data_IF_755177312477
#
_entry.id   IF_755177312477
#
_cell.length_a   1.000
_cell.length_b   1.000
_cell.length_c   1.000
_cell.angle_alpha   90.00
_cell.angle_beta   90.00
_cell.angle_gamma   90.00
#
_symmetry.space_group_name_H-M   'P 1'
#
loop_
_entity.id
_entity.type
_entity.pdbx_description
1 polymer ?
#
# COMPACT_ATOMS: atom_id res chain seq x y z
N UNK A 1 10.61 14.94 -15.27
CA UNK A 1 11.12 14.42 -13.65
C UNK A 1 9.81 13.45 -13.36
N UNK A 2 10.30 12.78 -12.08
CA UNK A 2 9.22 12.00 -11.93
C UNK A 2 9.21 12.46 -9.90
N UNK A 3 8.58 13.70 -9.48
CA UNK A 3 8.43 13.45 -8.04
C UNK A 3 7.38 12.87 -7.53
N UNK A 4 7.55 11.90 -6.48
CA UNK A 4 6.48 11.21 -6.02
C UNK A 4 6.27 11.18 -4.51
N UNK A 5 5.41 10.61 -3.60
CA UNK A 5 5.50 10.71 -2.28
C UNK A 5 5.44 9.35 -1.84
N UNK A 6 5.38 9.33 0.04
CA UNK A 6 5.51 8.15 0.61
C UNK A 6 5.09 8.88 1.71
N UNK A 7 4.73 7.69 2.70
CA UNK A 7 4.14 7.84 3.91
C UNK A 7 2.42 8.32 3.92
N UNK A 8 2.22 7.54 3.27
CA UNK A 8 0.36 7.94 2.82
C UNK A 8 -0.04 7.40 4.07
N UNK A 9 -0.19 6.29 4.00
CA UNK A 9 -1.03 5.33 5.30
C UNK A 9 -0.71 5.72 6.65
N UNK A 10 1.13 6.22 6.75
CA UNK A 10 1.51 6.80 8.42
C UNK A 10 1.02 8.00 8.04
N UNK A 11 0.74 8.68 7.11
CA UNK A 11 0.42 10.22 7.86
C UNK A 11 -1.30 9.84 8.28
N UNK A 12 -2.40 9.00 7.48
CA UNK A 12 -3.46 8.62 8.08
C UNK A 12 -3.72 8.08 9.19
N UNK A 13 -2.72 7.31 9.65
CA UNK A 13 -2.49 6.74 10.71
C UNK A 13 -2.03 7.16 11.86
N UNK A 14 -1.16 8.50 11.59
CA UNK A 14 -0.77 9.63 12.68
C UNK A 14 -2.06 10.72 12.66
N UNK A 15 -3.42 10.61 11.93
CA UNK A 15 -4.06 11.66 12.08
C UNK A 15 -5.71 10.69 12.66
N UNK A 16 -5.22 9.39 12.96
CA UNK A 16 -6.17 8.32 13.48
C UNK A 16 -7.53 8.70 12.70
N UNK A 17 -7.09 8.60 10.83
CA UNK A 17 -7.83 8.33 10.03
C UNK A 17 -8.22 6.82 9.28
N UNK A 18 -8.98 6.10 9.38
CA UNK A 18 -8.82 5.11 8.71
C UNK A 18 -8.55 5.33 7.11
N UNK A 19 -7.83 4.27 6.23
CA UNK A 19 -7.67 4.25 4.96
C UNK A 19 -8.70 4.32 3.98
N UNK A 20 -9.51 3.23 4.98
CA UNK A 20 -11.80 3.25 4.17
C UNK A 20 -12.19 4.55 4.96
N UNK A 21 -13.05 5.36 3.58
CA UNK A 21 -13.77 6.33 3.87
C UNK A 21 -13.25 8.21 3.95
N UNK A 22 -14.34 8.80 3.86
CA UNK A 22 -14.56 10.03 3.19
C UNK A 22 -13.00 10.99 2.96
N UNK A 23 -13.13 10.89 4.92
CA UNK A 23 -12.00 12.20 5.44
C UNK A 23 -10.64 11.36 4.83
N UNK A 24 -10.34 10.08 4.43
CA UNK A 24 -8.94 9.54 3.63
C UNK A 24 -8.84 10.46 2.22
N UNK A 25 -10.24 10.32 1.96
CA UNK A 25 -10.02 10.97 0.18
C UNK A 25 -9.57 12.06 0.04
N UNK A 26 -10.61 13.02 1.22
CA UNK A 26 -10.19 14.59 1.58
C UNK A 26 -9.24 14.58 1.90
N UNK A 27 -8.51 14.33 2.29
CA UNK A 27 -7.01 14.38 2.89
C UNK A 27 -6.25 13.94 1.41
N UNK A 28 -6.20 13.25 0.57
CA UNK A 28 -5.93 12.20 -0.70
C UNK A 28 -6.12 13.68 -1.83
N UNK A 29 -6.86 14.06 -1.81
CA UNK A 29 -7.07 15.33 -2.62
C UNK A 29 -6.64 16.66 -2.71
N UNK A 30 -6.89 17.14 -1.29
CA UNK A 30 -5.89 18.02 -0.72
C UNK A 30 -4.65 17.99 -0.67
N UNK A 31 -3.58 17.11 -0.57
CA UNK A 31 -2.50 16.54 -0.65
C UNK A 31 -1.93 16.80 -1.90
N UNK A 32 -3.21 16.04 -2.98
CA UNK A 32 -2.49 16.06 -4.51
C UNK A 32 -2.36 17.13 -5.54
N UNK A 33 -3.46 17.91 -4.71
CA UNK A 33 -3.88 19.30 -5.19
C UNK A 33 -2.52 20.41 -4.70
N UNK A 34 -2.29 20.53 -3.61
CA UNK A 34 -0.94 20.93 -3.43
C UNK A 34 0.04 20.83 -3.97
N UNK A 35 0.28 19.29 -4.17
CA UNK A 35 1.41 19.19 -4.40
C UNK A 35 1.75 19.40 -5.98
N UNK A 36 0.55 19.10 -6.60
CA UNK A 36 0.20 19.41 -8.34
C UNK A 36 0.65 21.10 -8.73
N UNK A 37 0.14 22.11 -7.47
CA UNK A 37 -0.04 23.46 -7.80
C UNK A 37 1.39 23.76 -7.30
N UNK A 38 2.09 23.35 -5.96
CA UNK A 38 3.51 23.71 -6.16
C UNK A 38 4.57 22.96 -6.94
N UNK A 39 4.64 22.08 -7.59
CA UNK A 39 5.00 21.33 -8.73
C UNK A 39 4.96 22.32 -10.19
N UNK A 40 4.38 22.56 -9.99
CA UNK A 40 3.98 23.58 -11.41
C UNK A 40 4.73 25.08 -11.45
N UNK A 41 4.03 25.59 -10.13
CA UNK A 41 5.20 26.87 -10.04
C UNK A 41 6.73 27.00 -10.04
N UNK A 42 7.16 25.46 -9.54
CA UNK A 42 8.70 25.23 -9.37
C UNK A 42 9.34 25.39 -10.90
N UNK A 43 8.15 24.52 -11.75
CA UNK A 43 8.69 24.44 -12.78
C UNK A 43 8.65 25.64 -13.96
N UNK A 44 7.76 26.55 -13.89
CA UNK A 44 7.91 27.84 -14.36
C UNK A 44 8.89 28.72 -14.03
N UNK A 45 8.87 28.97 -12.77
CA UNK A 45 10.42 29.12 -12.32
C UNK A 45 11.67 28.91 -12.72
N UNK A 46 11.72 27.89 -12.83
CA UNK A 46 13.10 26.99 -13.27
C UNK A 46 13.21 27.34 -15.08
N UNK A 47 11.55 27.79 -15.39
CA UNK A 47 11.91 27.69 -16.95
C UNK A 47 12.44 29.17 -16.99
N UNK A 48 11.67 30.32 -16.31
CA UNK A 48 12.48 31.31 -16.53
C UNK A 48 13.58 31.63 -16.20
N UNK A 49 14.39 31.00 -15.14
CA UNK A 49 15.39 30.72 -15.02
C UNK A 49 16.56 30.78 -16.20
N UNK A 50 15.67 29.33 -16.61
CA UNK A 50 17.09 28.21 -17.40
C UNK A 50 16.32 28.07 -18.48
N UNK A 51 15.33 28.80 -18.94
CA UNK A 51 14.17 28.47 -20.46
C UNK A 51 13.74 26.73 -20.32
N UNK A 52 12.73 26.72 -20.86
CA UNK A 52 11.79 25.98 -21.21
C UNK A 52 12.39 25.00 -21.75
N UNK A 53 11.64 23.30 -22.02
CA UNK A 53 11.99 22.25 -21.96
C UNK A 53 11.63 22.39 -23.93
N UNK A 54 12.47 21.98 -25.08
CA UNK A 54 11.80 21.77 -26.15
C UNK A 54 10.37 21.80 -26.59
N UNK A 55 9.96 20.37 -26.36
CA UNK A 55 8.30 19.95 -26.14
C UNK A 55 7.57 20.65 -25.60
N UNK A 56 7.72 22.45 -24.56
CA UNK A 56 6.85 22.81 -24.13
C UNK A 56 7.00 24.49 -24.96
N UNK A 57 8.40 24.71 -24.86
CA UNK A 57 8.52 25.69 -25.83
C UNK A 57 8.69 25.44 -27.65
N UNK A 58 7.93 24.52 -28.51
CA UNK A 58 7.52 24.56 -29.33
C UNK A 58 5.89 25.18 -29.16
N UNK A 59 5.06 24.72 -28.57
CA UNK A 59 3.93 25.28 -28.29
C UNK A 59 3.57 25.97 -27.20
N UNK A 60 4.66 27.13 -27.26
CA UNK A 60 5.02 28.53 -26.31
C UNK A 60 4.42 28.01 -25.15
N UNK A 61 4.15 27.34 -24.38
CA UNK A 61 4.17 27.05 -22.88
C UNK A 61 6.26 27.21 -22.47
N UNK A 62 5.70 28.25 -21.36
CA UNK A 62 6.50 28.53 -20.11
C UNK A 62 6.69 27.30 -19.06
N UNK A 63 7.48 25.93 -19.13
CA UNK A 63 7.27 25.34 -18.35
C UNK A 63 9.00 24.28 -18.66
N UNK A 64 9.65 24.15 -17.47
CA UNK A 64 11.07 23.67 -17.47
C UNK A 64 11.30 21.93 -17.55
N UNK A 65 9.88 21.12 -17.34
CA UNK A 65 9.70 20.11 -17.47
C UNK A 65 8.10 19.48 -18.10
N UNK A 66 8.43 18.75 -19.00
CA UNK A 66 7.29 18.43 -19.88
C UNK A 66 6.47 17.19 -18.99
N UNK A 67 6.66 16.49 -18.16
CA UNK A 67 6.27 15.42 -17.23
C UNK A 67 7.05 15.75 -15.48
N UNK A 68 6.41 15.91 -14.34
CA UNK A 68 6.73 16.55 -13.22
C UNK A 68 6.41 15.27 -12.05
N UNK A 69 5.48 14.60 -12.18
CA UNK A 69 4.53 13.87 -11.32
C UNK A 69 4.94 12.44 -11.09
N UNK A 70 5.41 11.53 -10.85
CA UNK A 70 4.97 10.30 -10.67
C UNK A 70 5.10 9.76 -9.53
N UNK A 71 4.33 8.50 -9.01
CA UNK A 71 4.51 7.64 -7.89
C UNK A 71 5.12 6.64 -8.04
N UNK A 72 6.07 6.63 -7.45
CA UNK A 72 7.32 5.04 -7.86
C UNK A 72 7.33 4.52 -6.85
N UNK A 73 7.52 3.16 -6.44
CA UNK A 73 8.04 2.34 -5.11
C UNK A 73 9.20 3.02 -4.25
N UNK A 74 8.28 3.37 -3.19
CA UNK A 74 9.65 3.83 -2.15
C UNK A 74 10.18 3.08 -0.95
N UNK A 75 9.89 1.91 -1.23
CA UNK A 75 10.23 0.84 -0.37
C UNK A 75 11.65 1.02 0.42
N UNK A 76 12.94 1.03 -0.21
CA UNK A 76 13.87 1.00 0.49
C UNK A 76 14.12 2.77 1.26
N UNK A 77 13.80 3.50 0.68
CA UNK A 77 13.72 5.07 1.58
C UNK A 77 12.57 5.25 2.54
N UNK A 78 11.47 4.38 2.12
CA UNK A 78 10.64 4.29 3.64
C UNK A 78 10.82 4.39 4.99
N UNK A 79 11.81 2.96 4.56
CA UNK A 79 12.84 2.76 5.72
C UNK A 79 13.22 3.21 6.18
N UNK A 80 14.29 3.99 5.51
CA UNK A 80 15.13 5.37 5.47
C UNK A 80 14.92 6.27 6.23
N UNK A 81 13.61 6.65 6.03
CA UNK A 81 12.74 7.77 6.64
C UNK A 81 12.40 7.41 8.07
N UNK A 82 12.61 6.48 8.43
CA UNK A 82 12.10 5.80 10.30
C UNK A 82 10.82 5.47 9.95
N UNK A 83 11.04 4.12 9.06
CA UNK A 83 9.80 3.45 8.93
C UNK A 83 8.27 3.77 8.16
N UNK A 84 8.30 5.00 7.59
CA UNK A 84 7.05 5.42 7.10
C UNK A 84 6.54 4.32 6.20
N UNK A 85 5.14 4.36 5.57
CA UNK A 85 4.31 3.42 4.78
C UNK A 85 4.93 4.12 3.70
N UNK A 86 5.16 2.87 2.71
CA UNK A 86 5.92 2.82 1.19
C UNK A 86 4.36 3.64 0.62
N UNK A 87 5.08 4.80 -0.38
CA UNK A 87 4.69 4.88 -1.51
C UNK A 87 2.79 5.50 -0.79
N UNK A 88 2.17 5.39 -1.73
CA UNK A 88 0.85 5.16 -1.33
C UNK A 88 0.04 4.29 -1.02
N UNK A 89 0.84 2.91 -0.48
CA UNK A 89 0.62 2.03 -0.32
C UNK A 89 -0.65 1.79 1.50
N UNK A 90 -1.09 0.98 1.81
CA UNK A 90 -1.49 0.25 2.93
C UNK A 90 -0.48 -0.47 3.81
N UNK A 91 0.04 -0.32 4.62
CA UNK A 91 1.06 -1.00 5.67
C UNK A 91 0.44 -2.97 5.69
N UNK A 92 1.54 -3.57 5.15
CA UNK A 92 0.89 -4.89 5.01
C UNK A 92 0.95 -5.64 6.20
N UNK A 93 1.51 -5.19 7.33
CA UNK A 93 1.53 -5.80 8.71
C UNK A 93 1.74 -4.45 9.99
N UNK A 94 1.28 -4.61 11.09
CA UNK A 94 1.35 -3.58 12.02
C UNK A 94 2.54 -4.12 12.81
N UNK A 95 3.70 -4.95 12.82
CA UNK A 95 4.87 -5.69 13.12
C UNK A 95 5.21 -6.15 11.97
N UNK A 96 6.60 -6.12 11.57
CA UNK A 96 7.48 -7.15 10.90
C UNK A 96 9.01 -7.34 11.36
N UNK A 97 9.88 -8.19 10.79
CA UNK A 97 11.23 -8.58 11.03
C UNK A 97 11.63 -8.10 9.86
N UNK A 98 12.54 -6.94 10.22
CA UNK A 98 13.61 -6.67 9.32
C UNK A 98 14.61 -7.80 9.31
N UNK A 99 15.27 -8.33 7.96
CA UNK A 99 16.32 -9.13 7.97
C UNK A 99 18.24 -8.29 7.59
N UNK A 100 18.96 -8.11 8.53
CA UNK A 100 20.21 -7.42 8.15
C UNK A 100 21.35 -8.46 8.40
N UNK A 101 22.36 -8.14 7.50
CA UNK A 101 23.44 -8.38 8.39
C UNK A 101 23.70 -8.80 9.67
N UNK A 102 23.33 -7.84 10.48
CA UNK A 102 23.73 -8.03 11.98
C UNK A 102 22.85 -8.88 12.96
N UNK A 103 21.62 -9.77 12.43
CA UNK A 103 20.40 -10.08 13.15
C UNK A 103 18.91 -9.69 12.40
N UNK A 104 17.98 -9.95 12.72
CA UNK A 104 16.80 -9.61 12.64
C UNK A 104 16.05 -8.66 13.90
N UNK A 105 15.73 -7.31 13.49
CA UNK A 105 14.94 -6.24 14.12
C UNK A 105 13.32 -6.73 13.98
N UNK A 106 12.90 -6.31 15.46
CA UNK A 106 11.36 -6.10 15.31
C UNK A 106 11.21 -4.87 14.59
N UNK A 107 10.39 -4.90 13.70
CA UNK A 107 9.46 -3.38 13.48
C UNK A 107 8.52 -3.13 14.00
N UNK A 108 8.29 -1.99 14.87
CA UNK A 108 6.75 -2.16 15.51
C UNK A 108 6.32 -0.87 14.58
N UNK A 109 4.81 -1.10 14.37
CA UNK A 109 4.22 0.45 13.94
C UNK A 109 4.09 1.56 15.26
N UNK A 110 4.95 2.63 14.70
CA UNK A 110 4.68 3.74 15.77
C UNK A 110 3.47 4.48 16.45
N UNK A 111 2.53 4.42 15.78
CA UNK A 111 1.47 5.16 15.60
C UNK A 111 0.07 4.40 16.55
N UNK A 112 0.36 2.76 15.94
CA UNK A 112 -0.43 2.22 16.67
C UNK A 112 0.38 1.90 18.41
N UNK A 113 1.97 1.62 18.44
CA UNK A 113 2.86 1.58 19.70
C UNK A 113 1.88 2.67 20.83
N UNK A 114 1.70 4.03 20.12
CA UNK A 114 1.45 5.23 21.11
C UNK A 114 0.18 4.65 21.11
N UNK A 115 -1.10 4.33 20.71
CA UNK A 115 -2.26 3.61 21.25
C UNK A 115 -2.14 2.68 21.88
N UNK A 116 -1.22 1.61 21.79
CA UNK A 116 -1.11 0.56 22.54
C UNK A 116 -0.78 0.65 24.59
N UNK A 117 0.13 2.26 24.14
CA UNK A 117 0.72 2.56 25.43
C UNK A 117 -0.37 3.22 26.04
N UNK A 118 -1.04 4.06 25.31
CA UNK A 118 -2.09 5.09 26.45
C UNK A 118 -3.29 4.02 27.36
N UNK A 119 -3.25 2.83 26.36
CA UNK A 119 -4.08 1.93 26.81
C UNK A 119 -3.68 1.41 27.70
N UNK A 120 -2.38 0.71 28.38
CA UNK A 120 -1.21 0.01 28.91
C UNK A 120 -1.44 -1.27 28.43
N UNK A 121 -1.73 -1.43 27.51
CA UNK A 121 -1.18 -2.48 26.66
C UNK A 121 0.09 -2.76 26.00
N UNK A 122 1.06 -1.71 25.79
CA UNK A 122 2.09 -2.02 24.80
C UNK A 122 3.22 -2.93 25.77
N UNK A 123 2.67 -4.17 25.56
CA UNK A 123 3.39 -5.33 26.24
C UNK A 123 3.63 -6.35 25.08
N UNK A 124 4.81 -6.73 25.64
CA UNK A 124 5.43 -7.75 24.51
C UNK A 124 4.63 -9.37 24.06
N UNK A 125 3.55 -9.06 25.47
CA UNK A 125 2.44 -10.42 24.81
C UNK A 125 1.66 -10.16 23.63
N UNK A 126 1.07 -8.61 23.69
CA UNK A 126 0.29 -8.03 22.74
C UNK A 126 0.91 -8.10 21.31
N UNK A 127 2.29 -7.30 21.21
CA UNK A 127 2.83 -7.13 20.20
C UNK A 127 3.21 -8.95 20.11
N UNK A 128 3.64 -10.36 20.30
CA UNK A 128 3.86 -11.28 20.04
C UNK A 128 2.05 -11.70 19.81
N UNK A 129 1.12 -11.27 20.02
CA UNK A 129 -0.26 -11.53 19.51
C UNK A 129 -0.45 -11.36 18.37
N UNK A 130 0.48 -10.07 17.85
CA UNK A 130 0.03 -9.10 16.71
C UNK A 130 0.83 -10.01 15.79
N UNK A 131 1.90 -10.50 16.17
CA UNK A 131 2.87 -11.15 15.34
C UNK A 131 2.05 -12.31 15.06
N UNK A 132 1.55 -13.17 16.06
CA UNK A 132 0.84 -14.31 15.38
C UNK A 132 -0.21 -14.11 14.50
N UNK A 133 -0.62 -12.70 14.93
CA UNK A 133 -1.88 -12.48 13.70
C UNK A 133 -1.57 -12.22 12.32
N UNK A 134 0.21 -12.51 12.48
CA UNK A 134 0.14 -11.59 10.61
C UNK A 134 0.70 -9.92 10.72
N UNK A 135 0.31 -9.75 11.84
CA UNK A 135 0.55 -7.92 12.20
C UNK A 135 -0.97 -7.59 12.00
N UNK A 136 -2.16 -8.40 11.97
CA UNK A 136 -3.30 -7.78 12.65
C UNK A 136 -3.66 -7.54 13.60
N UNK A 137 -4.39 -6.15 14.65
CA UNK A 137 -5.08 -5.91 15.25
C UNK A 137 -6.08 -6.41 15.64
N UNK A 138 -7.27 -6.54 14.43
CA UNK A 138 -8.68 -7.01 14.92
C UNK A 138 -9.25 -7.86 15.90
N UNK A 139 -8.18 -8.81 16.25
CA UNK A 139 -8.62 -9.80 16.94
C UNK A 139 -8.78 -8.73 18.32
N UNK A 140 -7.97 -8.00 19.05
CA UNK A 140 -7.71 -6.94 20.08
C UNK A 140 -9.05 -6.51 20.63
N UNK A 141 -9.67 -7.30 21.36
CA UNK A 141 -10.52 -6.89 22.49
C UNK A 141 -10.91 -5.54 22.89
N UNK A 142 -9.48 -4.97 23.51
CA UNK A 142 -9.67 -3.64 23.84
C UNK A 142 -9.17 -2.58 23.06
N UNK A 143 -9.38 -2.43 21.47
CA UNK A 143 -9.28 -1.74 20.63
C UNK A 143 -11.03 -1.35 20.22
N UNK A 144 -11.14 0.08 20.21
CA UNK A 144 -12.44 0.19 19.29
C UNK A 144 -12.31 -0.07 17.87
N UNK A 145 -13.69 -0.26 17.76
CA UNK A 145 -13.66 -0.22 15.94
C UNK A 145 -13.10 0.65 15.68
N UNK A 146 -13.21 2.01 15.75
CA UNK A 146 -12.29 3.11 14.46
C UNK A 146 -10.69 2.91 15.24
N UNK A 147 -10.51 2.45 15.87
CA UNK A 147 -8.62 2.03 16.03
C UNK A 147 -8.49 1.44 15.35
N UNK A 148 -9.82 -0.04 15.42
CA UNK A 148 -9.20 -1.27 14.42
C UNK A 148 -8.90 -1.09 13.02
N UNK A 149 -10.26 -0.12 12.95
CA UNK A 149 -9.88 0.21 10.80
C UNK A 149 -8.64 1.57 10.55
N UNK A 150 -8.28 1.97 11.86
CA UNK A 150 -6.94 2.63 11.60
C UNK A 150 -5.78 1.90 11.01
N UNK A 151 -5.77 0.68 12.21
CA UNK A 151 -4.61 -0.08 11.81
C UNK A 151 -4.74 -1.28 11.10
N UNK A 152 -6.51 -1.46 10.25
CA UNK A 152 -6.09 -2.25 9.37
C UNK A 152 -4.70 -2.58 7.85
N UNK A 153 -4.02 -3.91 8.47
CA UNK A 153 -3.67 -3.93 7.52
C UNK A 153 -3.48 -3.85 5.76
N UNK A 154 -2.67 -4.31 4.73
CA UNK A 154 -2.94 -4.50 3.47
C UNK A 154 -4.04 -5.07 3.13
N UNK A 155 -4.27 -6.14 3.64
CA UNK A 155 -4.88 -7.65 3.46
C UNK A 155 -6.26 -7.26 3.94
N UNK A 156 -6.74 -6.52 5.27
CA UNK A 156 -7.83 -6.37 5.45
C UNK A 156 -8.52 -5.46 5.12
N UNK A 157 -7.80 -4.16 4.39
CA UNK A 157 -8.71 -3.14 3.30
C UNK A 157 -9.21 -3.73 2.57
N UNK A 158 -10.18 -3.32 2.06
CA UNK A 158 -10.97 -3.87 0.67
C UNK A 158 -10.61 -2.67 -0.35
N UNK A 159 -9.76 -3.80 -1.29
CA UNK A 159 -9.29 -2.81 -2.43
C UNK A 159 -9.49 -2.10 -3.49
N UNK A 160 -10.92 -1.97 -3.45
CA UNK A 160 -11.83 -1.05 -4.03
C UNK A 160 -11.32 0.18 -3.31
N UNK A 161 -11.37 0.44 -2.41
CA UNK A 161 -10.25 1.97 -1.56
C UNK A 161 -9.35 2.31 -2.33
N UNK A 162 -8.64 1.06 -2.19
CA UNK A 162 -6.73 1.57 -2.23
C UNK A 162 -7.02 1.81 -4.47
N UNK A 163 -8.05 1.30 -5.13
CA UNK A 163 -8.25 1.78 -6.53
C UNK A 163 -9.03 3.23 -6.41
N UNK A 164 -10.09 3.48 -5.78
CA UNK A 164 -10.56 4.76 -5.83
C UNK A 164 -9.64 5.97 -5.60
N UNK A 165 -9.15 5.47 -4.50
CA UNK A 165 -7.93 6.64 -3.75
C UNK A 165 -7.20 6.79 -5.21
N UNK A 166 -6.60 5.70 -5.50
CA UNK A 166 -5.63 6.03 -6.60
C UNK A 166 -6.35 6.89 -7.78
N UNK A 167 -7.72 6.48 -8.52
CA UNK A 167 -7.96 7.36 -9.03
C UNK A 167 -8.31 8.75 -9.16
N UNK A 168 -8.77 9.03 -7.41
CA UNK A 168 -8.84 10.16 -7.31
C UNK A 168 -7.53 11.48 -7.56
N UNK A 169 -6.03 10.43 -6.95
CA UNK A 169 -5.22 11.15 -7.49
C UNK A 169 -4.74 11.08 -8.79
N UNK A 170 -4.79 10.32 -9.42
CA UNK A 170 -4.35 10.39 -10.62
C UNK A 170 -4.88 11.59 -11.50
N UNK A 171 -6.15 12.31 -11.36
CA UNK A 171 -5.94 13.76 -11.67
C UNK A 171 -5.07 15.04 -11.72
N UNK A 172 -4.24 14.42 -10.60
CA UNK A 172 -3.49 15.15 -10.03
C UNK A 172 -1.48 15.09 -10.68
N UNK A 173 -1.66 13.74 -11.55
CA UNK A 173 -0.26 12.98 -11.77
C UNK A 173 -0.48 12.84 -13.29
N UNK A 174 0.58 13.85 -14.06
CA UNK A 174 0.76 13.64 -14.89
C UNK A 174 1.65 12.18 -15.85
N UNK A 175 2.27 11.85 -14.94
CA UNK A 175 2.94 10.38 -15.58
C UNK A 175 1.70 8.70 -14.83
N UNK A 176 2.46 8.03 -14.23
CA UNK A 176 1.76 7.13 -13.64
C UNK A 176 1.94 6.95 -12.19
N UNK A 177 1.65 6.09 -11.31
CA UNK A 177 1.85 5.71 -10.13
C UNK A 177 1.75 3.83 -9.92
N UNK A 178 2.69 3.69 -9.22
CA UNK A 178 3.07 2.13 -9.24
C UNK A 178 1.97 1.73 -7.96
N UNK A 179 0.27 1.17 -8.68
CA UNK A 179 -0.03 0.99 -7.25
C UNK A 179 -0.54 -0.53 -6.91
N UNK A 180 0.31 -1.08 -6.23
CA UNK A 180 -0.18 -2.52 -5.68
C UNK A 180 -1.80 -2.75 -5.58
N UNK A 181 -2.21 -4.28 -5.47
CA UNK A 181 -3.30 -5.07 -4.97
C UNK A 181 -2.91 -5.93 -3.97
N UNK A 182 -3.48 -6.02 -2.67
CA UNK A 182 -3.16 -6.97 -2.10
C UNK A 182 -4.35 -8.28 -1.42
N UNK A 183 -4.33 -9.35 -2.47
CA UNK A 183 -5.61 -10.11 -1.81
C UNK A 183 -5.42 -11.76 -1.19
N UNK A 184 -6.47 -11.83 -0.79
CA UNK A 184 -6.49 -12.96 0.00
C UNK A 184 -6.19 -14.05 -1.02
N UNK A 185 -5.63 -15.30 -0.83
CA UNK A 185 -4.85 -16.58 -1.55
C UNK A 185 -5.96 -17.30 -1.97
N UNK A 186 -7.17 -16.93 -1.97
CA UNK A 186 -8.76 -17.67 -2.04
C UNK A 186 -9.51 -17.00 -2.73
N UNK A 187 -8.40 -15.88 -3.19
CA UNK A 187 -10.14 -14.41 -4.11
C UNK A 187 -10.52 -15.12 -5.21
N UNK A 188 -12.13 -15.01 -5.32
CA UNK A 188 -12.42 -15.43 -6.50
C UNK A 188 -12.19 -14.73 -7.84
N UNK A 189 -12.04 -15.54 -9.20
CA UNK A 189 -11.74 -14.88 -10.52
C UNK A 189 -12.60 -13.60 -10.43
N UNK A 190 -14.25 -13.84 -10.17
CA UNK A 190 -14.64 -12.83 -11.08
C UNK A 190 -14.46 -11.97 -9.76
N UNK A 191 -14.01 -11.66 -8.78
CA UNK A 191 -13.73 -10.68 -7.76
C UNK A 191 -12.56 -9.67 -8.29
N UNK A 192 -11.34 -10.58 -8.87
CA UNK A 192 -10.02 -10.11 -9.12
C UNK A 192 -10.39 -9.44 -10.80
N UNK A 193 -11.21 -9.81 -11.07
CA UNK A 193 -11.97 -9.22 -12.40
C UNK A 193 -12.69 -7.77 -12.31
N UNK A 194 -13.45 -7.82 -11.41
CA UNK A 194 -13.76 -6.79 -11.13
C UNK A 194 -13.11 -5.56 -10.73
N UNK A 195 -12.05 -6.08 -9.79
CA UNK A 195 -11.17 -4.66 -9.24
C UNK A 195 -10.43 -4.54 -10.30
N UNK A 196 -10.33 -5.21 -11.53
CA UNK A 196 -9.51 -4.58 -12.86
C UNK A 196 -10.34 -3.96 -13.35
N UNK A 197 -11.59 -4.42 -13.80
CA UNK A 197 -12.53 -3.52 -14.31
C UNK A 197 -12.67 -2.04 -13.36
N UNK A 198 -13.24 -2.06 -12.66
CA UNK A 198 -13.10 -1.03 -11.47
C UNK A 198 -11.71 0.17 -11.56
N UNK A 199 -10.78 -0.56 -11.86
CA UNK A 199 -9.64 0.28 -11.97
C UNK A 199 -9.62 0.42 -13.49
N UNK A 200 -9.80 -0.05 -14.59
CA UNK A 200 -9.49 0.51 -15.84
C UNK A 200 -11.05 1.20 -16.17
N UNK A 201 -12.21 1.33 -15.49
CA UNK A 201 -13.30 2.13 -15.58
C UNK A 201 -12.93 3.55 -14.57
N UNK A 202 -12.46 3.62 -14.21
CA UNK A 202 -11.78 4.67 -13.35
C UNK A 202 -10.73 5.67 -13.68
N UNK A 203 -9.84 5.22 -14.84
CA UNK A 203 -9.40 5.71 -15.74
C UNK A 203 -7.63 5.39 -15.11
N UNK A 204 -7.54 4.64 -14.37
CA UNK A 204 -6.22 4.61 -13.74
C UNK A 204 -4.96 3.68 -15.26
N UNK A 205 -3.82 4.44 -15.16
CA UNK A 205 -3.21 4.37 -16.21
C UNK A 205 -2.26 2.96 -15.89
N UNK A 206 -2.37 2.30 -14.64
CA UNK A 206 -1.45 0.86 -14.48
C UNK A 206 -2.02 0.56 -13.32
N UNK A 207 -1.94 -0.69 -12.74
CA UNK A 207 -1.96 -1.77 -11.62
C UNK A 207 -0.64 -2.12 -12.29
N UNK A 208 0.46 -2.40 -10.42
CA UNK A 208 1.30 -3.17 -9.97
C UNK A 208 1.35 -4.63 -10.09
N UNK A 209 1.62 -4.83 -8.81
CA UNK A 209 1.91 -6.22 -8.22
C UNK A 209 0.30 -6.44 -7.78
N UNK A 210 -0.19 -7.86 -7.93
CA UNK A 210 -1.15 -8.88 -6.91
C UNK A 210 -0.45 -9.28 -6.08
N UNK A 211 -0.21 -8.52 -5.29
CA UNK A 211 -0.26 -9.77 -3.93
C UNK A 211 -0.74 -10.26 -3.28
N UNK A 212 -0.68 -11.53 -3.36
CA UNK A 212 -1.67 -12.48 -2.28
C UNK A 212 -0.60 -13.64 -1.68
N UNK A 213 -1.57 -13.47 -0.44
CA UNK A 213 -0.81 -14.43 1.08
C UNK A 213 -0.42 -15.52 0.17
N UNK A 214 1.00 -16.29 0.51
CA UNK A 214 0.71 -17.86 0.12
C UNK A 214 0.03 -18.90 0.69
N UNK A 215 -0.92 -19.61 0.03
CA UNK A 215 -1.84 -20.51 0.62
C UNK A 215 -0.87 -21.69 1.23
N UNK A 216 -0.32 -21.17 2.51
CA UNK A 216 0.64 -22.38 3.15
C UNK A 216 -0.24 -23.73 3.32
N UNK A 217 0.46 -24.40 2.50
CA UNK A 217 0.25 -25.78 2.85
C UNK A 217 0.04 -26.15 4.04
N UNK A 218 -0.72 -26.36 5.61
CA UNK A 218 -0.10 -26.73 6.89
C UNK A 218 1.06 -27.64 6.69
N UNK A 219 2.36 -27.44 6.64
CA UNK A 219 3.06 -28.51 7.05
C UNK A 219 3.11 -28.72 8.04
N UNK A 220 2.46 -30.09 8.52
CA UNK A 220 2.25 -30.84 9.55
C UNK A 220 3.87 -30.97 10.63
N UNK A 221 3.45 -29.56 11.22
CA UNK A 221 5.43 -29.70 12.03
C UNK A 221 4.97 -30.67 13.23
N UNK A 222 4.99 -31.78 12.74
CA UNK A 222 4.19 -33.09 13.37
C UNK A 222 4.32 -34.77 13.18
N UNK A 223 5.67 -35.47 13.16
CA UNK A 223 5.11 -36.96 13.41
C UNK A 223 4.50 -37.57 12.15
N UNK A 224 5.55 -38.65 11.43
CA UNK A 224 5.07 -40.18 10.84
C UNK A 224 4.72 -40.22 9.55
N UNK A 225 4.96 -40.22 8.45
CA UNK A 225 4.83 -41.03 7.67
C UNK A 225 3.39 -41.26 7.27
N UNK A 226 2.33 -40.57 6.85
CA UNK A 226 0.98 -42.01 5.99
C UNK A 226 1.18 -41.41 4.49
N UNK A 227 1.48 -41.99 3.65
CA UNK A 227 0.81 -42.26 2.18
C UNK A 227 -0.99 -41.96 2.28
N UNK A 228 -1.39 -40.37 1.96
CA UNK A 228 -2.45 -40.32 1.50
C UNK A 228 -2.66 -40.10 0.14
N UNK A 229 -2.97 -40.35 -1.20
CA UNK A 229 -3.16 -40.97 -2.03
C UNK A 229 -2.89 -39.88 -2.86
N UNK A 230 -2.32 -39.56 -4.01
CA UNK A 230 -2.30 -38.83 -5.24
C UNK A 230 -3.13 -38.68 -6.11
N UNK A 231 -4.56 -39.60 -5.90
CA UNK A 231 -5.62 -39.68 -6.66
C UNK A 231 -6.39 -38.27 -7.04
N UNK A 232 -6.11 -37.90 -5.31
CA UNK A 232 -7.75 -36.92 -5.48
C UNK A 232 -6.56 -35.60 -6.04
N UNK A 233 -5.84 -35.51 -6.47
CA UNK A 233 -4.78 -34.34 -6.98
C UNK A 233 -5.02 -34.04 -8.94
N UNK A 234 -6.07 -35.06 -9.48
CA UNK A 234 -6.32 -35.26 -10.87
C UNK A 234 -7.24 -34.58 -11.46
N UNK A 235 -7.98 -34.06 -10.41
CA UNK A 235 -9.69 -33.65 -11.28
C UNK A 235 -9.88 -32.40 -10.92
N UNK A 236 -8.52 -31.81 -10.52
CA UNK A 236 -9.17 -30.25 -10.59
C UNK A 236 -7.82 -29.69 -11.36
N UNK A 237 -8.58 -29.15 -13.09
CA UNK A 237 -7.96 -27.84 -13.86
C UNK A 237 -8.26 -26.98 -13.28
N UNK A 238 -7.14 -26.72 -12.35
CA UNK A 238 -6.69 -25.66 -11.81
C UNK A 238 -5.78 -25.50 -13.16
N UNK A 239 -6.50 -24.17 -13.96
CA UNK A 239 -5.48 -23.44 -14.47
C UNK A 239 -5.03 -22.27 -13.47
N UNK A 240 -3.61 -22.53 -13.33
CA UNK A 240 -3.41 -21.62 -12.58
C UNK A 240 -2.86 -20.05 -12.68
N UNK A 241 -3.19 -19.20 -12.25
CA UNK A 241 -3.12 -17.66 -12.40
C UNK A 241 -2.02 -17.05 -12.48
N UNK A 242 -1.12 -17.45 -13.55
CA UNK A 242 -0.15 -16.88 -14.16
C UNK A 242 -0.04 -15.33 -13.33
N UNK A 243 -0.95 -14.82 -13.01
CA UNK A 243 -0.87 -13.13 -12.81
C UNK A 243 -0.26 -12.89 -11.42
N UNK A 244 -0.44 -14.17 -10.46
CA UNK A 244 -0.05 -13.72 -8.72
C UNK A 244 1.14 -14.12 -8.34
N UNK A 245 2.22 -14.74 -9.22
CA UNK A 245 3.78 -14.82 -9.07
C UNK A 245 4.72 -13.59 -8.97
#
# INVERSE_FOLDING_TARGET
VGLGVMGWHSFLQSQNIPFEGALAKAWNIKMMRLIRNKVDAASRNLALERGACPDASEVGILERFSHKLAIAPTASISIIAGGTSACIEPVPANIYTHKTLNGNYEVKNKYLQKILSSKGQDTNDVWQSILAHEGSVQHLAFLSNDEKDVFKTAFEIDQRWVIELAADRAHYICQGQSVNLFLPSNIEKWDLLMLHWLAWERGLKSLYYCRSKSLQRPEYAGNSKSELSLEKLRNNSYEECLSCQ
#
